data_IF_817221885428
#
_entry.id   IF_817221885428
#
_cell.length_a   1.000
_cell.length_b   1.000
_cell.length_c   1.000
_cell.angle_alpha   90.00
_cell.angle_beta   90.00
_cell.angle_gamma   90.00
#
_symmetry.space_group_name_H-M   'P 1'
#
loop_
_entity.id
_entity.type
_entity.pdbx_description
1 polymer ?
#
# COMPACT_ATOMS: atom_id res chain seq x y z
N UNK A 1 -17.78 -8.75 -19.48
CA UNK A 1 -16.26 -9.02 -18.50
C UNK A 1 -16.56 -7.65 -17.95
N UNK A 2 -16.57 -7.17 -16.84
CA UNK A 2 -16.21 -5.83 -16.53
C UNK A 2 -15.27 -5.05 -16.54
N UNK A 3 -14.98 -3.99 -16.61
CA UNK A 3 -14.17 -3.23 -16.29
C UNK A 3 -12.13 -3.92 -15.36
N UNK A 4 -12.98 -3.86 -14.28
CA UNK A 4 -12.44 -4.91 -12.83
C UNK A 4 -11.69 -6.34 -13.33
N UNK A 5 -12.49 -6.68 -13.89
CA UNK A 5 -12.19 -7.81 -14.47
C UNK A 5 -10.99 -8.33 -15.95
N UNK A 6 -11.10 -7.25 -16.56
CA UNK A 6 -10.32 -7.30 -17.64
C UNK A 6 -9.21 -6.45 -17.06
N UNK A 7 -8.98 -5.32 -16.51
CA UNK A 7 -7.49 -4.64 -15.75
C UNK A 7 -6.65 -6.04 -14.68
N UNK A 8 -8.01 -7.13 -14.56
CA UNK A 8 -6.91 -8.46 -13.49
C UNK A 8 -6.64 -9.05 -14.69
N UNK A 9 -7.35 -9.52 -15.88
CA UNK A 9 -6.76 -10.53 -16.38
C UNK A 9 -5.45 -10.07 -17.01
N UNK A 10 -5.52 -8.71 -17.18
CA UNK A 10 -4.59 -8.28 -18.05
C UNK A 10 -3.43 -8.14 -17.51
N UNK A 11 -3.03 -8.26 -16.09
CA UNK A 11 -1.90 -8.22 -15.37
C UNK A 11 -1.82 -8.78 -14.34
N UNK A 12 -2.71 -10.47 -15.08
CA UNK A 12 -2.80 -11.52 -13.95
C UNK A 12 -1.19 -12.04 -14.27
N UNK A 13 -0.30 -12.07 -14.91
CA UNK A 13 1.33 -12.35 -15.24
C UNK A 13 2.14 -11.26 -14.05
N UNK A 14 1.85 -10.20 -13.62
CA UNK A 14 2.50 -9.73 -12.45
C UNK A 14 1.94 -10.36 -11.19
N UNK A 15 0.55 -9.87 -11.02
CA UNK A 15 0.22 -10.90 -9.63
C UNK A 15 0.89 -12.62 -9.65
N UNK A 16 0.74 -12.83 -10.38
CA UNK A 16 1.56 -14.04 -10.56
C UNK A 16 3.32 -14.30 -9.66
N UNK A 17 3.57 -13.37 -10.84
CA UNK A 17 5.52 -13.02 -10.83
C UNK A 17 5.24 -12.66 -9.08
N UNK A 18 4.57 -11.37 -8.59
CA UNK A 18 4.39 -11.25 -7.18
C UNK A 18 4.18 -12.59 -6.32
N UNK A 19 3.30 -13.35 -6.37
CA UNK A 19 3.23 -14.38 -5.45
C UNK A 19 4.47 -15.04 -5.32
N UNK A 20 5.11 -15.74 -6.72
CA UNK A 20 6.07 -16.26 -6.74
C UNK A 20 7.28 -16.12 -6.14
N UNK A 21 7.60 -14.64 -5.75
CA UNK A 21 8.27 -13.74 -5.32
C UNK A 21 8.93 -14.64 -3.70
N UNK A 22 10.72 -14.62 -3.98
CA UNK A 22 11.17 -15.41 -2.67
C UNK A 22 10.76 -14.40 -1.61
N UNK A 23 10.18 -13.46 -1.97
CA UNK A 23 10.23 -12.60 -0.48
C UNK A 23 8.61 -13.18 0.47
N UNK A 24 7.43 -13.08 -0.94
CA UNK A 24 6.18 -13.55 -0.47
C UNK A 24 6.44 -15.48 0.24
N UNK A 25 6.82 -15.76 -0.80
CA UNK A 25 7.40 -17.53 -0.79
C UNK A 25 8.08 -17.72 0.64
N UNK A 26 8.77 -16.65 0.75
CA UNK A 26 9.18 -16.80 2.19
C UNK A 26 8.34 -16.42 3.53
N UNK A 27 7.48 -15.90 3.53
CA UNK A 27 6.72 -15.12 4.88
C UNK A 27 5.76 -16.69 4.72
N UNK A 28 5.16 -17.11 3.73
CA UNK A 28 4.53 -17.78 3.55
C UNK A 28 4.79 -19.56 4.23
N UNK A 29 6.00 -19.85 4.00
CA UNK A 29 6.46 -20.88 4.70
C UNK A 29 7.78 -20.46 5.74
N UNK A 30 7.80 -19.38 6.50
CA UNK A 30 8.13 -18.75 7.75
C UNK A 30 9.82 -18.80 7.20
N UNK A 31 10.55 -19.11 6.33
CA UNK A 31 12.09 -18.52 5.89
C UNK A 31 12.34 -17.81 5.85
N UNK A 32 11.90 -16.64 5.41
CA UNK A 32 12.39 -15.37 5.46
C UNK A 32 12.71 -14.54 6.53
N UNK A 33 14.30 -14.42 6.57
CA UNK A 33 15.18 -13.39 7.31
C UNK A 33 14.38 -12.69 8.38
N UNK A 34 14.35 -12.45 9.53
CA UNK A 34 13.73 -11.24 10.24
C UNK A 34 14.67 -9.78 9.77
N UNK A 35 15.82 -9.67 9.39
CA UNK A 35 16.20 -7.99 9.15
C UNK A 35 15.33 -7.88 7.75
N UNK A 36 15.08 -8.88 6.67
CA UNK A 36 14.61 -8.69 5.62
C UNK A 36 12.76 -8.06 5.66
N UNK A 37 12.41 -8.63 6.78
CA UNK A 37 10.99 -8.51 7.01
C UNK A 37 10.44 -7.52 7.58
N UNK A 38 12.00 -6.83 8.96
CA UNK A 38 12.12 -5.46 9.46
C UNK A 38 11.82 -4.68 8.36
N UNK A 39 13.05 -4.55 7.75
CA UNK A 39 13.26 -3.32 6.41
C UNK A 39 11.85 -3.20 5.63
N UNK A 40 11.37 -4.11 5.14
CA UNK A 40 9.83 -4.46 4.19
C UNK A 40 9.20 -3.37 5.04
N UNK A 41 9.27 -3.73 6.27
CA UNK A 41 8.10 -2.93 7.29
C UNK A 41 8.08 -1.48 7.55
N UNK A 42 9.53 -1.08 7.51
CA UNK A 42 10.09 -0.05 7.52
C UNK A 42 9.29 0.92 5.77
N UNK A 43 9.42 0.32 4.99
CA UNK A 43 9.20 0.92 3.39
C UNK A 43 7.50 0.66 3.24
N UNK A 44 6.95 -0.02 4.10
CA UNK A 44 5.30 -0.30 4.05
C UNK A 44 5.04 0.95 5.32
N UNK A 45 5.63 1.74 6.03
CA UNK A 45 5.18 2.65 6.83
C UNK A 45 4.96 3.78 6.06
N UNK A 46 6.07 4.08 5.14
CA UNK A 46 6.09 5.32 4.28
C UNK A 46 5.24 5.04 2.87
N UNK A 47 4.63 3.47 2.47
CA UNK A 47 3.83 3.13 1.44
C UNK A 47 2.54 3.70 2.20
N UNK A 48 2.25 3.40 3.37
CA UNK A 48 0.67 3.35 4.33
C UNK A 48 0.28 4.76 4.53
N UNK A 49 1.40 5.70 4.70
CA UNK A 49 1.41 7.16 5.42
C UNK A 49 0.88 7.54 3.60
N UNK A 50 1.16 7.64 2.51
CA UNK A 50 0.99 7.61 0.94
C UNK A 50 -0.55 7.30 0.89
N UNK A 51 -0.70 6.11 0.53
CA UNK A 51 -1.90 4.89 0.93
C UNK A 51 -3.39 5.95 1.54
N UNK A 52 -2.67 6.23 2.92
CA UNK A 52 -3.60 6.85 4.14
C UNK A 52 -4.46 8.54 3.52
N UNK A 53 -3.30 9.34 2.78
CA UNK A 53 -3.68 10.68 2.02
C UNK A 53 -4.15 10.14 0.72
N UNK A 54 -3.83 9.43 0.12
CA UNK A 54 -4.80 9.03 -1.50
C UNK A 54 -6.22 8.99 -0.67
N UNK A 55 -6.20 7.77 0.05
CA UNK A 55 -7.67 7.45 0.06
C UNK A 55 -8.34 8.63 0.74
N UNK A 56 -7.86 9.60 1.84
CA UNK A 56 -8.80 10.84 2.14
C UNK A 56 -9.02 11.93 0.63
N UNK A 57 -8.05 12.05 0.11
CA UNK A 57 -8.34 12.49 -1.56
C UNK A 57 -9.22 12.20 -2.13
N UNK A 58 -9.17 10.83 -2.79
CA UNK A 58 -10.13 9.96 -2.91
C UNK A 58 -11.84 9.89 -2.31
N UNK A 59 -11.37 10.00 -0.95
CA UNK A 59 -13.30 10.14 -0.11
C UNK A 59 -13.67 11.70 -0.50
N UNK A 60 -12.77 12.81 -0.82
CA UNK A 60 -13.17 14.21 -0.96
C UNK A 60 -13.78 14.18 -2.22
N UNK A 61 -12.83 13.35 -3.27
CA UNK A 61 -13.31 13.47 -4.62
C UNK A 61 -14.58 12.66 -4.86
N UNK A 62 -15.30 11.79 -4.34
CA UNK A 62 -16.04 10.67 -4.26
C UNK A 62 -17.45 11.44 -5.14
N UNK A 63 -18.35 11.08 -5.96
CA UNK A 63 -19.19 11.49 -6.79
C UNK A 63 -20.40 10.95 -5.31
N UNK A 64 -20.47 10.01 -4.70
CA UNK A 64 -21.22 9.85 -4.00
C UNK A 64 -21.21 9.36 -2.81
N UNK A 65 -21.99 9.32 -1.28
CA UNK A 65 -21.63 9.48 -0.46
C UNK A 65 -21.18 7.61 0.10
N UNK A 66 -21.80 6.70 -1.03
CA UNK A 66 -21.07 5.20 -0.72
C UNK A 66 -19.45 5.70 -1.06
N UNK A 67 -18.83 6.41 -2.04
CA UNK A 67 -17.67 6.02 -2.61
C UNK A 67 -17.03 6.92 -1.28
N UNK A 68 -17.09 7.84 -0.65
CA UNK A 68 -17.11 8.76 0.39
C UNK A 68 -16.84 7.73 1.33
N UNK A 69 -17.85 7.17 2.34
CA UNK A 69 -17.89 5.54 3.15
C UNK A 69 -16.41 5.15 3.47
N UNK A 70 -16.65 4.34 1.86
CA UNK A 70 -15.46 3.09 1.31
C UNK A 70 -14.14 3.96 1.36
N UNK A 71 -13.84 5.11 1.09
CA UNK A 71 -12.23 5.34 0.83
C UNK A 71 -12.44 6.24 2.34
N UNK A 72 -13.21 6.25 3.17
CA UNK A 72 -12.87 7.24 4.51
C UNK A 72 -12.69 5.81 5.60
N UNK A 73 -13.57 4.54 5.29
CA UNK A 73 -13.00 3.27 6.03
C UNK A 73 -11.55 2.72 5.22
N UNK A 74 -11.18 2.53 4.36
CA UNK A 74 -9.69 2.26 4.31
C UNK A 74 -8.49 3.29 4.63
N UNK A 75 -8.78 4.93 4.48
CA UNK A 75 -7.94 5.33 5.20
C UNK A 75 -7.85 5.42 7.00
N UNK A 76 -9.21 5.54 7.45
CA UNK A 76 -9.04 4.06 8.76
C UNK A 76 -8.28 3.37 9.03
N UNK A 77 -8.38 1.99 8.41
CA UNK A 77 -7.64 0.95 8.14
C UNK A 77 -6.22 1.29 8.09
N UNK A 78 -5.62 1.89 7.16
CA UNK A 78 -4.48 2.12 6.99
C UNK A 78 -3.56 2.92 8.18
N UNK A 79 -4.43 3.57 8.90
CA UNK A 79 -4.20 3.80 10.33
C UNK A 79 -4.05 3.10 11.68
N UNK A 80 -4.78 2.05 11.76
CA UNK A 80 -5.07 1.19 12.40
C UNK A 80 -4.12 0.02 12.30
N UNK A 81 -3.25 0.21 10.73
CA UNK A 81 -1.95 -0.79 10.38
C UNK A 81 -0.82 0.02 10.96
N UNK A 82 -0.70 1.33 10.71
CA UNK A 82 0.63 2.03 10.85
C UNK A 82 0.70 1.84 12.61
N UNK A 83 -0.61 1.95 13.22
CA UNK A 83 -0.36 1.81 14.83
C UNK A 83 0.27 0.00 15.07
N UNK A 84 0.00 -0.41 14.25
CA UNK A 84 0.38 -2.46 14.48
C UNK A 84 1.91 -2.16 13.67
N UNK A 85 2.36 -1.13 13.11
CA UNK A 85 3.69 -1.61 12.42
C UNK A 85 4.50 -0.83 13.80
N UNK A 86 4.17 0.15 14.43
CA UNK A 86 4.58 0.72 15.49
C UNK A 86 4.86 0.13 16.46
N UNK A 87 4.19 -0.91 16.57
CA UNK A 87 3.79 -2.01 17.88
C UNK A 87 5.17 -3.24 17.76
N UNK A 88 4.46 -3.45 16.77
CA UNK A 88 5.94 -4.61 16.24
C UNK A 88 7.77 -4.00 15.67
N UNK A 89 7.69 -3.34 15.61
CA UNK A 89 8.52 -1.98 15.77
C UNK A 89 10.01 -2.04 16.67
N UNK A 90 8.69 -1.66 17.99
CA UNK A 90 9.00 -1.36 19.13
C UNK A 90 9.56 -3.10 20.06
N UNK A 91 8.97 -4.08 19.44
CA UNK A 91 8.87 -5.71 19.83
C UNK A 91 10.69 -5.85 19.29
N UNK A 92 10.66 -5.34 17.96
CA UNK A 92 12.29 -5.89 17.13
C UNK A 92 13.63 -4.47 17.71
N UNK A 93 13.56 -4.14 18.00
CA UNK A 93 14.25 -3.14 18.71
C UNK A 93 14.11 -2.29 17.27
N UNK A 94 13.63 -1.64 16.69
CA UNK A 94 13.89 -0.96 15.18
C UNK A 94 12.86 0.39 15.30
N UNK A 95 13.04 1.46 14.93
CA UNK A 95 13.04 2.70 15.09
C UNK A 95 12.70 3.03 13.61
N UNK A 96 11.08 2.72 13.24
CA UNK A 96 10.64 2.82 11.89
C UNK A 96 10.62 4.45 11.67
N UNK A 97 10.73 5.39 12.34
CA UNK A 97 10.83 7.00 12.29
C UNK A 97 12.44 7.19 11.41
N UNK A 98 12.91 6.66 11.34
CA UNK A 98 14.90 6.74 11.11
C UNK A 98 14.66 5.64 9.83
N UNK A 99 13.25 4.73 9.05
CA UNK A 99 13.64 4.38 8.33
C UNK A 99 13.49 5.41 6.77
N UNK A 100 14.41 5.47 5.99
CA UNK A 100 13.99 6.53 4.73
C UNK A 100 13.76 5.82 3.88
N UNK A 101 12.85 6.32 2.67
CA UNK A 101 12.18 4.89 1.47
C UNK A 101 13.15 5.04 0.36
N UNK A 102 13.25 3.95 0.44
CA UNK A 102 14.14 3.23 -0.80
C UNK A 102 13.61 3.93 -2.60
N UNK A 103 14.12 4.12 -3.29
CA UNK A 103 13.53 4.27 -4.47
C UNK A 103 12.14 3.97 -5.04
N UNK A 104 12.47 2.67 -4.68
CA UNK A 104 11.29 2.28 -5.63
C UNK A 104 9.64 2.16 -4.42
N UNK A 105 10.21 2.37 -3.33
CA UNK A 105 8.87 2.73 -2.15
C UNK A 105 8.81 4.45 -2.65
N UNK A 106 9.62 5.36 -2.88
CA UNK A 106 9.45 6.69 -3.45
C UNK A 106 8.64 7.02 -4.59
N UNK A 107 9.07 5.79 -5.66
CA UNK A 107 8.42 6.17 -7.21
C UNK A 107 7.16 5.76 -6.91
N UNK A 108 6.88 4.83 -6.52
CA UNK A 108 5.22 4.75 -6.10
C UNK A 108 4.50 5.19 -5.10
N UNK A 109 5.08 5.88 -4.62
CA UNK A 109 3.83 6.83 -3.39
C UNK A 109 3.78 8.52 -4.19
N UNK A 110 5.37 8.79 -4.88
CA UNK A 110 5.10 9.74 -5.83
C UNK A 110 3.47 9.90 -7.08
N UNK A 111 3.91 8.30 -7.54
CA UNK A 111 2.60 8.02 -8.37
C UNK A 111 1.11 8.16 -8.18
N UNK A 112 1.35 7.56 -7.03
CA UNK A 112 0.10 7.43 -5.91
C UNK A 112 -0.59 8.33 -5.60
N UNK A 113 0.49 9.64 -5.05
CA UNK A 113 -0.28 10.47 -4.29
C UNK A 113 -0.07 11.58 -5.75
N UNK A 114 0.87 11.37 -6.86
CA UNK A 114 0.30 12.20 -7.78
C UNK A 114 -0.88 12.30 -8.98
N UNK A 115 -1.02 11.02 -9.01
CA UNK A 115 -2.75 10.17 -9.04
C UNK A 115 -3.95 11.07 -8.36
N UNK A 116 -3.86 10.34 -7.08
CA UNK A 116 -4.80 11.08 -5.93
C UNK A 116 -5.15 12.81 -6.28
N UNK A 117 -4.35 13.65 -6.25
CA UNK A 117 -4.36 14.97 -7.16
C UNK A 117 -4.67 15.44 -7.87
N UNK A 118 -4.26 14.68 -8.97
CA UNK A 118 -4.21 15.42 -10.43
C UNK A 118 -5.38 14.47 -11.14
N UNK A 119 -5.78 13.51 -10.92
CA UNK A 119 -7.07 13.00 -11.32
C UNK A 119 -8.32 12.97 -10.62
N UNK A 120 -9.45 12.39 -11.50
CA UNK A 120 -10.66 12.01 -11.23
C UNK A 120 -11.02 10.92 -10.77
N UNK A 121 -12.38 10.51 -9.93
CA UNK A 121 -12.21 9.13 -9.39
C UNK A 121 -12.77 8.47 -10.84
N UNK A 122 -12.09 7.12 -10.44
CA UNK A 122 -12.48 6.44 -11.82
C UNK A 122 -12.13 6.62 -13.27
N UNK A 123 -10.76 7.17 -13.38
CA UNK A 123 -10.35 7.70 -14.56
C UNK A 123 -9.84 6.02 -14.72
N UNK A 124 -10.37 6.06 -16.37
CA UNK A 124 -9.15 4.48 -17.46
C UNK A 124 -8.42 4.89 -18.30
N UNK A 125 -8.12 6.09 -18.77
CA UNK A 125 -7.38 6.69 -20.27
C UNK A 125 -6.42 7.49 -19.72
#
# INVERSE_FOLDING_TARGET
MSLAEELWHENQDLAIGCLENAFVQGIGDGTLPKPKFAYYVGQDAFFLEAFARAYSIAAAKAPDWNGFRVFHALAEGVLQELQLHESYAATWGVNLKTVEPGATTRRYTDFLLATAWSQEVGVTT
#
